data_IF_786373003826
#
_entry.id   IF_786373003826
#
_cell.length_a   1.000
_cell.length_b   1.000
_cell.length_c   1.000
_cell.angle_alpha   90.00
_cell.angle_beta   90.00
_cell.angle_gamma   90.00
#
_symmetry.space_group_name_H-M   'P 1'
#
loop_
_entity.id
_entity.type
_entity.pdbx_description
1 polymer ?
#
# COMPACT_ATOMS: atom_id res chain seq x y z
N UNK A 1 -8.28 -2.54 23.21
CA UNK A 1 -7.63 -3.20 22.06
C UNK A 1 -6.72 -2.55 21.96
N UNK A 2 -4.92 -1.91 21.31
CA UNK A 2 -4.78 -1.29 20.74
C UNK A 2 -4.93 -1.38 19.18
N UNK A 3 -4.68 -0.47 18.53
CA UNK A 3 -4.75 -0.41 17.20
C UNK A 3 -3.71 -1.69 16.66
N UNK A 4 -3.74 -2.11 15.53
CA UNK A 4 -2.22 -2.68 14.83
C UNK A 4 -1.71 -1.48 13.86
N UNK A 5 -1.07 -1.02 14.53
CA UNK A 5 -0.31 -0.15 13.61
C UNK A 5 1.15 -0.62 13.84
N UNK A 6 2.05 -0.15 12.41
CA UNK A 6 3.34 -0.07 12.25
C UNK A 6 3.90 0.79 12.03
N UNK A 7 5.27 1.03 11.82
CA UNK A 7 6.27 2.30 11.31
C UNK A 7 5.81 2.69 10.13
N UNK A 8 5.59 1.22 9.26
CA UNK A 8 5.25 1.64 7.61
C UNK A 8 3.94 0.95 7.07
N UNK A 9 3.44 0.65 6.01
CA UNK A 9 2.44 -0.03 6.01
C UNK A 9 2.85 -1.30 5.72
N UNK A 10 1.98 -2.19 6.14
CA UNK A 10 1.94 -3.23 6.30
C UNK A 10 1.39 -4.33 5.18
N UNK A 11 2.29 -5.64 4.93
CA UNK A 11 1.78 -6.63 4.03
C UNK A 11 0.21 -6.84 4.43
N UNK A 12 -0.07 -7.15 5.71
CA UNK A 12 -1.40 -7.76 6.31
C UNK A 12 -2.40 -6.66 5.99
N UNK A 13 -2.14 -5.26 5.29
CA UNK A 13 -3.27 -4.21 4.97
C UNK A 13 -3.04 -3.76 3.19
N UNK A 14 -3.03 -5.18 2.67
CA UNK A 14 -2.90 -5.04 1.21
C UNK A 14 -4.15 -5.43 1.14
N UNK A 15 -4.64 -6.96 1.51
CA UNK A 15 -5.90 -7.57 1.11
C UNK A 15 -7.31 -6.90 0.90
N UNK A 16 -7.28 -6.49 2.80
CA UNK A 16 -8.45 -5.29 3.24
C UNK A 16 -8.61 -4.23 1.64
N UNK A 17 -7.52 -3.38 1.02
CA UNK A 17 -8.07 -2.75 -0.10
C UNK A 17 -9.01 -3.14 -1.31
N UNK A 18 -9.03 -4.43 -1.52
CA UNK A 18 -9.44 -4.84 -2.48
C UNK A 18 -10.66 -4.33 -2.79
N UNK A 19 -11.85 -3.70 -2.00
CA UNK A 19 -12.99 -3.33 -2.19
C UNK A 19 -12.89 -2.00 -2.52
N UNK A 20 -12.02 -1.13 -1.98
CA UNK A 20 -11.81 0.10 -1.61
C UNK A 20 -12.27 1.22 -3.38
N UNK A 21 -11.91 0.66 -4.51
CA UNK A 21 -11.99 0.66 -5.90
C UNK A 21 -12.85 0.25 -6.80
N UNK A 22 -12.88 0.41 -8.35
CA UNK A 22 -13.26 -0.07 -8.83
C UNK A 22 -12.38 -1.44 -9.89
N UNK A 23 -13.17 -1.93 -10.43
CA UNK A 23 -11.94 -3.32 -11.00
C UNK A 23 -10.97 -3.40 -10.99
N UNK A 24 -10.03 -2.37 -11.85
CA UNK A 24 -8.66 -2.71 -12.17
C UNK A 24 -8.26 -2.50 -10.39
N UNK A 25 -8.50 -1.54 -9.91
CA UNK A 25 -7.72 -1.80 -8.56
C UNK A 25 -7.83 -2.90 -7.85
N UNK A 26 -9.27 -3.23 -7.65
CA UNK A 26 -9.32 -5.04 -7.14
C UNK A 26 -8.63 -5.75 -7.82
N UNK A 27 -8.34 -5.74 -8.98
CA UNK A 27 -7.37 -6.86 -10.16
C UNK A 27 -6.18 -6.74 -9.40
N UNK A 28 -5.54 -5.40 -9.66
CA UNK A 28 -4.05 -5.11 -8.63
C UNK A 28 -3.95 -5.47 -7.31
N UNK A 29 -5.18 -5.54 -6.38
CA UNK A 29 -4.96 -6.05 -4.97
C UNK A 29 -4.92 -7.75 -5.48
N UNK A 30 -5.69 -7.89 -5.71
CA UNK A 30 -5.95 -9.19 -6.05
C UNK A 30 -4.60 -10.53 -6.43
N UNK A 31 -3.94 -9.48 -7.38
CA UNK A 31 -3.00 -9.77 -8.16
C UNK A 31 -1.81 -9.79 -7.27
N UNK A 32 -1.20 -8.62 -6.49
CA UNK A 32 -0.40 -8.44 -5.17
C UNK A 32 -0.98 -9.43 -3.95
N UNK A 33 -1.84 -9.43 -3.58
CA UNK A 33 -2.34 -10.03 -1.75
C UNK A 33 -1.86 -11.84 -2.33
N UNK A 34 -2.15 -12.01 -3.62
CA UNK A 34 -2.04 -13.84 -3.49
C UNK A 34 -0.77 -14.27 -3.78
N UNK A 35 0.27 -13.04 -3.59
CA UNK A 35 2.02 -13.23 -3.62
C UNK A 35 2.35 -13.28 -1.96
N UNK A 36 3.36 -14.13 -2.25
CA UNK A 36 4.16 -14.27 -0.32
C UNK A 36 4.70 -12.86 -0.40
N UNK A 37 4.48 -12.57 0.80
CA UNK A 37 5.26 -11.33 1.65
C UNK A 37 6.59 -11.54 1.19
N UNK A 38 7.60 -10.12 1.17
CA UNK A 38 8.59 -10.47 0.72
C UNK A 38 8.86 -10.13 -1.02
N UNK A 39 7.94 -10.44 -1.80
CA UNK A 39 8.27 -10.88 -3.34
C UNK A 39 7.95 -9.60 -3.78
N UNK A 40 8.57 -8.92 -4.80
CA UNK A 40 8.86 -7.90 -6.07
C UNK A 40 7.22 -7.13 -6.19
N UNK A 41 6.26 -7.83 -6.17
CA UNK A 41 5.35 -7.09 -6.15
C UNK A 41 4.89 -6.34 -4.80
N UNK A 42 4.54 -7.61 -3.91
CA UNK A 42 4.13 -6.93 -2.27
C UNK A 42 5.07 -5.85 -1.99
N UNK A 43 6.35 -5.72 -2.21
CA UNK A 43 7.20 -4.65 -1.50
C UNK A 43 6.64 -3.38 -2.44
N UNK A 44 6.66 -3.46 -3.48
CA UNK A 44 6.26 -2.35 -4.74
C UNK A 44 5.01 -1.59 -4.26
N UNK A 45 4.22 -2.39 -4.26
CA UNK A 45 2.80 -2.72 -3.84
C UNK A 45 3.24 -1.81 -2.34
N UNK A 46 3.64 -2.05 -1.42
CA UNK A 46 3.93 -1.61 0.01
C UNK A 46 4.73 -0.23 -0.15
N UNK A 47 5.40 -0.08 -0.88
CA UNK A 47 6.66 1.05 -1.07
C UNK A 47 5.33 2.08 -1.84
N UNK A 48 4.81 1.84 -2.82
CA UNK A 48 3.43 2.67 -3.29
C UNK A 48 2.81 3.56 -2.21
N UNK A 49 2.37 2.39 -1.35
CA UNK A 49 0.97 2.73 0.08
C UNK A 49 1.49 3.81 0.83
N UNK A 50 3.31 3.57 1.13
CA UNK A 50 3.98 4.19 2.10
C UNK A 50 4.33 5.82 1.48
N UNK A 51 4.25 5.61 0.18
CA UNK A 51 4.13 7.44 -0.29
C UNK A 51 2.70 7.67 -0.27
N UNK A 52 1.93 7.03 -0.74
CA UNK A 52 0.41 7.38 -0.76
C UNK A 52 -0.25 7.85 0.81
N UNK A 53 0.08 6.60 1.78
CA UNK A 53 -0.48 7.60 2.89
C UNK A 53 0.70 8.09 3.71
N UNK A 54 1.45 8.52 3.16
CA UNK A 54 2.44 9.33 3.58
C UNK A 54 3.12 9.01 5.11
N UNK A 55 3.67 7.20 4.83
CA UNK A 55 3.60 6.56 6.84
C UNK A 55 5.33 7.37 7.17
N UNK A 56 6.17 7.99 6.06
CA UNK A 56 6.96 8.71 6.80
C UNK A 56 7.34 9.62 7.50
N UNK A 57 5.96 10.38 7.56
CA UNK A 57 5.02 11.03 8.60
C UNK A 57 4.19 10.96 9.46
N UNK A 58 4.11 9.39 9.68
CA UNK A 58 3.33 9.17 10.76
C UNK A 58 4.05 8.12 11.64
N UNK A 59 4.04 9.04 12.65
CA UNK A 59 4.12 8.91 14.71
C UNK A 59 3.40 8.32 15.17
N UNK A 60 3.69 7.99 16.37
CA UNK A 60 2.74 7.71 17.58
C UNK A 60 1.80 8.05 18.02
N UNK A 61 2.08 10.12 17.93
CA UNK A 61 0.90 11.16 18.53
C UNK A 61 0.09 11.37 17.14
N UNK A 62 0.04 11.29 16.09
CA UNK A 62 -0.16 11.03 14.76
C UNK A 62 -1.58 10.34 14.85
N UNK A 63 -2.76 11.39 14.28
CA UNK A 63 -4.39 10.42 14.37
C UNK A 63 -4.29 9.23 13.44
N UNK A 64 -3.46 9.31 12.15
CA UNK A 64 -3.42 8.29 11.55
C UNK A 64 -2.67 6.30 12.28
N UNK A 65 -1.46 7.08 12.92
CA UNK A 65 -0.94 5.37 13.83
C UNK A 65 -2.43 5.09 15.14
N UNK A 66 -3.16 5.98 15.33
CA UNK A 66 -4.39 5.68 16.81
C UNK A 66 -5.48 4.97 15.66
N UNK A 67 -5.74 5.27 14.52
CA UNK A 67 -6.81 4.81 13.54
C UNK A 67 -6.54 3.27 13.22
N UNK A 68 -4.81 2.74 13.01
CA UNK A 68 -4.79 1.55 12.63
C UNK A 68 -3.88 1.69 10.82
N UNK A 69 -3.25 0.73 10.91
CA UNK A 69 -2.67 0.68 9.32
C UNK A 69 -3.90 0.87 8.12
N UNK A 70 -4.36 -0.70 8.25
CA UNK A 70 -5.70 -0.69 7.55
C UNK A 70 -6.53 0.36 6.99
N UNK A 71 -7.01 0.80 8.73
CA UNK A 71 -8.40 1.64 8.81
C UNK A 71 -7.57 3.61 7.68
N UNK A 72 -6.35 3.50 7.90
CA UNK A 72 -5.82 4.58 7.40
C UNK A 72 -5.73 4.17 5.85
N UNK A 73 -5.25 3.38 5.55
CA UNK A 73 -5.25 2.95 4.01
C UNK A 73 -6.00 3.22 3.34
N UNK A 74 -7.20 2.58 4.04
CA UNK A 74 -8.60 2.32 3.00
C UNK A 74 -8.79 4.11 3.24
N UNK A 75 -9.30 4.76 4.01
CA UNK A 75 -9.40 5.60 3.55
C UNK A 75 -8.18 6.73 2.87
N UNK A 76 -6.87 6.41 2.66
CA UNK A 76 -6.42 7.21 1.71
C UNK A 76 -6.67 6.43 0.23
N UNK A 77 -7.19 5.13 -0.24
CA UNK A 77 -7.34 4.96 -0.94
C UNK A 77 -8.70 5.06 -1.64
N UNK A 78 -9.69 5.47 -0.78
CA UNK A 78 -11.01 5.62 -1.01
C UNK A 78 -11.13 7.82 -1.27
N UNK A 79 -9.92 8.29 -0.57
CA UNK A 79 -10.13 9.68 -0.39
C UNK A 79 -9.23 9.85 -2.11
N UNK A 80 -8.45 9.19 -2.12
CA UNK A 80 -7.57 9.65 -3.64
C UNK A 80 -8.39 9.62 -4.91
N UNK A 81 -7.71 10.99 -5.36
CA UNK A 81 -8.12 11.21 -6.65
C UNK A 81 -7.94 10.72 -8.19
N UNK A 82 -6.53 10.20 -8.32
CA UNK A 82 -6.06 9.44 -9.09
C UNK A 82 -6.78 8.65 -9.87
N UNK A 83 -7.05 8.05 -11.42
CA UNK A 83 -7.88 7.20 -11.24
C UNK A 83 -7.07 5.65 -11.45
N UNK A 84 -7.94 4.76 -11.43
CA UNK A 84 -7.26 3.32 -10.94
C UNK A 84 -6.13 2.95 -12.16
N UNK A 85 -6.07 3.39 -13.35
CA UNK A 85 -5.47 3.12 -14.29
C UNK A 85 -4.24 4.13 -13.71
N UNK A 86 -4.07 5.48 -13.08
CA UNK A 86 -2.98 5.74 -12.44
C UNK A 86 -2.68 5.56 -11.57
N UNK A 87 -3.17 4.81 -10.47
CA UNK A 87 -2.30 4.33 -9.34
C UNK A 87 -2.10 2.85 -10.04
N UNK A 88 -2.55 2.02 -11.09
CA UNK A 88 -1.66 0.96 -11.43
C UNK A 88 -0.78 1.46 -12.31
N UNK A 89 -0.50 2.52 -13.16
CA UNK A 89 0.83 3.33 -13.39
C UNK A 89 2.11 3.61 -12.25
N UNK A 90 1.54 3.58 -10.95
CA UNK A 90 2.24 4.07 -10.06
C UNK A 90 2.83 3.03 -9.46
N UNK A 91 1.90 2.02 -9.15
CA UNK A 91 2.58 0.35 -8.96
C UNK A 91 3.76 0.27 -9.40
N UNK A 92 3.58 0.32 -10.91
CA UNK A 92 4.60 -0.25 -12.12
C UNK A 92 5.71 0.58 -11.54
N UNK A 93 5.72 1.81 -11.42
CA UNK A 93 6.49 2.69 -11.69
C UNK A 93 7.77 2.31 -9.87
N UNK A 94 6.46 1.93 -8.99
CA UNK A 94 6.57 1.79 -7.18
C UNK A 94 7.89 0.08 -7.97
N UNK A 95 7.32 -0.75 -8.97
CA UNK A 95 8.19 -2.02 -8.95
C UNK A 95 9.21 -2.13 -9.69
N UNK A 96 9.48 -1.40 -10.97
CA UNK A 96 10.81 -0.98 -11.41
C UNK A 96 11.91 -0.23 -10.61
N UNK A 97 10.99 0.12 -9.44
CA UNK A 97 12.37 1.19 -8.23
C UNK A 97 12.86 -0.11 -7.27
N UNK A 98 11.47 -1.19 -6.62
CA UNK A 98 12.01 -2.01 -6.12
C UNK A 98 13.14 -3.23 -7.02
N UNK A 99 12.81 -3.48 -8.30
CA UNK A 99 13.43 -4.33 -9.06
C UNK A 99 15.35 -3.88 -9.16
N UNK A 100 15.00 -2.74 -9.31
CA UNK A 100 17.17 -1.98 -9.61
C UNK A 100 17.52 -2.13 -8.23
N UNK A 101 16.64 -2.32 -6.76
CA UNK A 101 17.08 -2.15 -5.93
C UNK A 101 17.41 -3.30 -5.16
N UNK A 102 16.60 -4.74 -5.54
CA UNK A 102 17.22 -6.22 -5.79
C UNK A 102 18.20 -6.52 -6.41
N UNK A 103 18.20 -6.06 -7.64
CA UNK A 103 19.09 -6.63 -8.58
C UNK A 103 20.66 -6.10 -8.24
N UNK A 104 20.93 -4.74 -7.80
CA UNK A 104 22.27 -4.37 -7.09
C UNK A 104 22.50 -5.53 -5.86
N UNK A 105 21.87 -6.73 -5.65
CA UNK A 105 22.26 -7.49 -4.41
C UNK A 105 23.14 -8.36 -4.75
#
# INVERSE_FOLDING_TARGET
MYPESEILFPYRAIAPLRKERGTEWRDLVDQVSNQRDGNEDTLAFSLMMIRLCDCLNCDQSSYKASLGCVACARRTVAAEKMSDLMLRQSFEQTRHEVREHLSLR
#
